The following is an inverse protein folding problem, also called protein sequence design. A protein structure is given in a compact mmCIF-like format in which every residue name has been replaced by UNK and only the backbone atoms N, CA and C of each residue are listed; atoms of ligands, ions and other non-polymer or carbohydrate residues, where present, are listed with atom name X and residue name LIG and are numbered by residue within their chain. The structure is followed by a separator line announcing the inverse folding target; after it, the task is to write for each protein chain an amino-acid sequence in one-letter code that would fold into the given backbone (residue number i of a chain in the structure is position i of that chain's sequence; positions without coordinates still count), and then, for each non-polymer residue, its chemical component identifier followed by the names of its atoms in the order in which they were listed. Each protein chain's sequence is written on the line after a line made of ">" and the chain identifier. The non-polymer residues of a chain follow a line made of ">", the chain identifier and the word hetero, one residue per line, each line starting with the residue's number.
data_IF_383305165687
#
_entry.id   IF_383305165687
#
_cell.length_a   1.000
_cell.length_b   1.000
_cell.length_c   1.000
_cell.angle_alpha   90.00
_cell.angle_beta   90.00
_cell.angle_gamma   90.00
#
_symmetry.space_group_name_H-M   'P 1'
#
loop_
_entity.id
_entity.type
_entity.pdbx_description
1 polymer ?
#
# COMPACT_ATOMS: atom_id res chain seq x y z
N UNK A 1 34.80 3.39 2.29
CA UNK A 1 33.98 2.00 2.32
C UNK A 1 32.86 1.94 3.41
N UNK A 2 31.82 1.42 2.33
CA UNK A 2 30.58 1.04 2.86
C UNK A 2 30.23 -0.22 3.41
N UNK A 3 30.42 -0.79 4.77
CA UNK A 3 30.45 -1.76 5.38
C UNK A 3 28.58 -2.01 5.73
N UNK A 4 28.59 -3.07 4.96
CA UNK A 4 26.92 -3.60 5.36
C UNK A 4 26.94 -4.68 6.63
N UNK A 5 25.73 -4.86 7.97
CA UNK A 5 25.51 -5.28 8.30
C UNK A 5 24.97 -6.40 8.15
N UNK A 6 24.74 -7.65 8.40
CA UNK A 6 23.91 -9.29 8.15
C UNK A 6 22.45 -9.43 9.16
N UNK A 7 21.83 -10.31 9.22
CA UNK A 7 20.94 -10.33 10.03
C UNK A 7 20.99 -10.83 11.37
N UNK A 8 22.66 -11.14 11.72
CA UNK A 8 23.04 -11.81 12.35
C UNK A 8 23.86 -10.73 13.72
N UNK A 9 24.37 -9.51 12.74
CA UNK A 9 24.86 -8.21 13.21
C UNK A 9 26.61 -8.04 12.50
N UNK A 10 26.91 -8.67 12.13
CA UNK A 10 27.99 -8.99 11.84
C UNK A 10 28.78 -8.10 10.72
N UNK A 11 29.78 -7.56 10.58
CA UNK A 11 30.09 -5.90 9.82
C UNK A 11 30.97 -7.09 8.47
N UNK A 12 30.12 -6.35 7.30
CA UNK A 12 30.90 -7.13 6.14
C UNK A 12 31.65 -5.82 4.86
N UNK A 13 32.60 -5.88 5.11
CA UNK A 13 33.49 -5.04 3.60
C UNK A 13 33.37 -5.44 2.38
N UNK A 14 33.68 -6.61 2.17
CA UNK A 14 33.43 -7.49 1.13
C UNK A 14 32.43 -7.14 0.11
N UNK A 15 32.49 -6.91 -1.37
CA UNK A 15 31.49 -6.83 -2.20
C UNK A 15 30.74 -7.94 -2.55
N UNK A 16 31.09 -9.26 -2.52
CA UNK A 16 30.11 -10.63 -2.71
C UNK A 16 29.57 -10.54 -1.92
N UNK A 17 29.98 -10.78 -0.52
CA UNK A 17 29.22 -10.95 0.66
C UNK A 17 28.04 -9.91 0.48
N UNK A 18 28.38 -8.72 0.81
CA UNK A 18 27.47 -7.81 0.58
C UNK A 18 26.15 -7.94 -0.34
N UNK A 19 26.66 -8.32 -1.30
CA UNK A 19 25.55 -8.64 -2.51
C UNK A 19 24.47 -10.26 -2.17
N UNK A 20 25.37 -11.16 -1.58
CA UNK A 20 24.46 -12.28 -0.86
C UNK A 20 23.67 -11.37 0.22
N UNK A 21 24.07 -10.68 1.08
CA UNK A 21 23.56 -9.71 2.63
C UNK A 21 21.97 -9.67 1.63
N UNK A 22 22.39 -8.66 0.17
CA UNK A 22 21.39 -8.01 -0.32
C UNK A 22 20.00 -9.24 -0.73
N UNK A 23 20.69 -9.97 -1.67
CA UNK A 23 19.71 -10.95 -2.62
C UNK A 23 18.76 -12.06 -1.23
N UNK A 24 19.62 -12.30 -0.11
CA UNK A 24 19.34 -13.38 0.72
C UNK A 24 18.00 -12.01 1.18
N UNK A 25 17.90 -10.76 2.00
CA UNK A 25 17.37 -10.32 2.91
C UNK A 25 15.44 -9.86 1.79
N UNK A 26 16.45 -9.26 0.34
CA UNK A 26 14.86 -9.14 -0.52
C UNK A 26 14.27 -10.23 -0.96
N UNK A 27 14.96 -11.35 -0.78
CA UNK A 27 14.15 -12.66 -1.04
C UNK A 27 13.10 -13.30 0.04
N UNK A 28 13.83 -12.68 1.08
CA UNK A 28 12.50 -13.01 1.90
C UNK A 28 11.85 -12.23 2.26
N UNK A 29 12.00 -10.98 1.83
CA UNK A 29 10.74 -10.22 1.85
C UNK A 29 9.67 -10.10 0.29
N UNK A 30 10.29 -10.54 -0.42
CA UNK A 30 8.97 -10.75 -1.28
C UNK A 30 8.76 -11.88 -1.10
N UNK A 31 9.50 -12.86 -0.52
CA UNK A 31 8.62 -14.17 -0.56
C UNK A 31 7.20 -14.10 0.41
N UNK A 32 7.83 -13.39 1.28
CA UNK A 32 6.72 -13.61 2.66
C UNK A 32 5.85 -12.72 2.33
N UNK A 33 5.17 -11.81 0.72
CA UNK A 33 4.30 -10.69 0.90
C UNK A 33 3.20 -11.75 -0.16
N UNK A 34 3.70 -12.83 -0.53
CA UNK A 34 2.48 -13.36 -1.67
C UNK A 34 1.51 -14.39 -0.91
N UNK A 35 0.47 -13.68 -0.58
CA UNK A 35 -0.79 -14.74 -0.33
C UNK A 35 -1.04 -14.74 -2.01
N UNK A 36 -0.80 -16.64 -2.04
CA UNK A 36 -1.30 -16.88 -3.56
C UNK A 36 -3.18 -16.50 -3.23
N UNK A 37 -3.37 -15.90 -4.62
CA UNK A 37 -4.58 -16.10 -4.65
C UNK A 37 -5.37 -17.07 -5.21
N UNK A 38 -5.87 -18.38 -3.96
CA UNK A 38 -6.44 -19.28 -4.52
C UNK A 38 -8.06 -19.01 -4.48
N UNK A 39 -8.02 -19.03 -5.84
CA UNK A 39 -9.48 -18.95 -6.75
C UNK A 39 -10.07 -17.55 -6.77
N UNK A 40 -9.34 -17.22 -8.31
CA UNK A 40 -10.03 -16.53 -8.76
C UNK A 40 -11.26 -16.67 -9.01
N UNK A 41 -12.65 -16.17 -8.72
CA UNK A 41 -14.08 -16.62 -8.72
C UNK A 41 -14.28 -16.62 -10.49
N UNK A 42 -15.05 -17.89 -10.84
CA UNK A 42 -15.02 -18.30 -12.32
C UNK A 42 -16.37 -17.00 -12.51
N UNK A 43 -16.17 -16.26 -13.74
CA UNK A 43 -17.05 -15.16 -13.96
C UNK A 43 -18.66 -15.30 -14.46
N UNK A 44 -19.18 -14.31 -14.01
CA UNK A 44 -20.48 -14.05 -13.70
C UNK A 44 -20.48 -13.95 -15.51
N UNK A 45 -21.55 -14.68 -16.12
CA UNK A 45 -21.93 -14.94 -18.02
C UNK A 45 -22.14 -13.55 -18.67
N UNK A 46 -21.90 -12.27 -17.89
CA UNK A 46 -22.50 -11.21 -18.44
C UNK A 46 -20.95 -10.11 -18.14
N UNK A 47 -20.14 -10.24 -19.05
CA UNK A 47 -18.83 -9.87 -19.07
C UNK A 47 -18.21 -9.05 -20.73
N UNK A 48 -18.91 -7.87 -20.86
CA UNK A 48 -18.14 -7.11 -21.79
C UNK A 48 -16.78 -7.28 -22.68
N UNK A 49 -16.71 -8.14 -23.38
CA UNK A 49 -15.00 -8.45 -24.17
C UNK A 49 -14.36 -7.57 -24.01
N UNK A 50 -13.31 -7.32 -23.32
CA UNK A 50 -12.52 -6.09 -23.57
C UNK A 50 -12.15 -5.88 -24.64
N UNK A 51 -11.31 -4.89 -25.51
CA UNK A 51 -11.38 -4.49 -26.86
C UNK A 51 -10.30 -4.77 -27.02
N UNK A 52 -9.81 -5.36 -28.32
CA UNK A 52 -8.22 -5.03 -28.28
C UNK A 52 -7.52 -3.86 -27.93
N UNK A 53 -6.33 -4.26 -28.44
CA UNK A 53 -5.51 -2.85 -28.64
C UNK A 53 -5.23 -2.06 -29.78
N UNK A 54 -5.41 -0.98 -29.67
CA UNK A 54 -5.27 -0.28 -31.66
C UNK A 54 -3.64 0.15 -31.22
N UNK A 55 -3.04 0.21 -32.83
CA UNK A 55 -2.28 0.66 -32.83
C UNK A 55 -1.60 2.30 -32.78
N UNK A 56 -2.70 3.03 -32.55
CA UNK A 56 -2.76 4.20 -32.17
C UNK A 56 -2.27 4.67 -30.72
N UNK A 57 -3.38 3.48 -29.93
CA UNK A 57 -3.42 3.56 -28.47
C UNK A 57 -1.76 3.62 -27.71
N UNK A 58 -1.61 2.46 -28.76
CA UNK A 58 0.23 1.86 -28.34
C UNK A 58 1.28 3.05 -28.39
N UNK A 59 0.59 3.28 -29.94
CA UNK A 59 1.94 4.86 -30.39
C UNK A 59 1.85 5.73 -29.03
N UNK A 60 0.47 6.12 -29.14
CA UNK A 60 0.51 7.26 -27.64
C UNK A 60 0.83 6.97 -26.57
N UNK A 61 0.64 5.44 -26.06
CA UNK A 61 1.08 5.19 -24.75
C UNK A 61 3.00 5.24 -25.11
N UNK A 62 3.79 5.08 -26.14
CA UNK A 62 5.29 4.80 -26.32
C UNK A 62 5.52 6.21 -26.46
N UNK A 63 5.14 7.17 -27.22
CA UNK A 63 5.12 8.87 -27.23
C UNK A 63 5.56 9.14 -25.65
N UNK A 64 4.34 9.11 -25.33
CA UNK A 64 4.26 9.41 -23.43
C UNK A 64 4.96 8.62 -22.79
N UNK A 65 5.93 7.58 -22.89
CA UNK A 65 6.65 7.68 -22.12
C UNK A 65 7.99 8.28 -21.93
N UNK A 66 8.73 8.31 -20.53
CA UNK A 66 9.96 9.04 -20.47
C UNK A 66 11.15 8.23 -21.71
N UNK A 67 11.89 9.51 -22.13
CA UNK A 67 13.32 8.77 -22.76
C UNK A 67 14.25 8.97 -21.92
N UNK A 68 15.29 8.27 -22.12
CA UNK A 68 16.62 8.04 -21.84
C UNK A 68 16.84 7.83 -20.29
N UNK A 69 15.64 6.54 -19.98
CA UNK A 69 15.95 5.97 -18.63
C UNK A 69 16.87 4.74 -18.55
N UNK A 70 16.68 4.33 -17.67
CA UNK A 70 17.57 2.73 -17.54
C UNK A 70 16.76 1.63 -18.18
N UNK A 71 17.44 0.73 -19.11
CA UNK A 71 16.54 -0.48 -19.69
C UNK A 71 16.38 -1.49 -18.64
N UNK A 72 15.83 -2.46 -18.56
CA UNK A 72 15.33 -3.72 -18.37
C UNK A 72 16.63 -4.67 -18.20
N UNK A 73 16.23 -5.53 -17.80
CA UNK A 73 17.03 -6.96 -18.20
C UNK A 73 17.45 -7.64 -19.61
N UNK A 74 16.88 -6.75 -20.39
CA UNK A 74 16.51 -7.18 -21.72
C UNK A 74 17.37 -5.58 -22.54
N UNK A 75 17.53 -5.28 -21.52
CA UNK A 75 18.68 -3.86 -22.58
C UNK A 75 17.86 -3.17 -23.58
N UNK A 76 16.81 -3.36 -23.81
CA UNK A 76 15.42 -2.38 -24.64
C UNK A 76 14.84 -1.25 -23.81
N UNK A 77 15.04 -0.11 -24.54
CA UNK A 77 14.12 0.94 -24.24
C UNK A 77 13.48 1.73 -24.94
N UNK A 78 12.35 2.46 -24.69
CA UNK A 78 11.14 3.07 -25.30
C UNK A 78 12.09 3.68 -26.20
N UNK A 79 13.21 4.12 -26.67
CA UNK A 79 13.50 4.60 -27.65
C UNK A 79 13.96 3.92 -28.76
N UNK A 80 14.91 2.79 -28.32
CA UNK A 80 14.43 2.07 -29.29
C UNK A 80 13.69 1.11 -30.07
N UNK A 81 12.29 1.02 -29.05
CA UNK A 81 11.27 0.90 -29.71
C UNK A 81 10.33 1.61 -30.60
N UNK A 82 11.36 3.19 -30.20
CA UNK A 82 10.17 4.07 -31.09
C UNK A 82 11.13 4.06 -32.53
N UNK A 83 12.38 3.78 -32.57
CA UNK A 83 13.06 3.55 -33.72
C UNK A 83 12.52 2.89 -35.01
N UNK A 84 11.91 1.30 -34.31
CA UNK A 84 11.10 0.99 -35.01
C UNK A 84 10.16 0.68 -35.89
N UNK A 85 9.62 2.24 -35.13
CA UNK A 85 8.45 2.82 -36.14
C UNK A 85 7.12 1.75 -36.34
N UNK A 86 6.63 1.76 -37.25
CA UNK A 86 5.20 1.14 -37.93
C UNK A 86 5.52 -0.41 -37.83
N UNK A 87 6.38 -1.22 -38.03
CA UNK A 87 6.54 -2.76 -38.01
C UNK A 87 6.50 -2.98 -36.64
N UNK A 88 7.05 -2.50 -35.76
CA UNK A 88 7.23 -2.57 -34.66
C UNK A 88 6.28 -1.97 -33.96
N UNK A 89 5.24 -1.39 -34.09
CA UNK A 89 4.14 -0.76 -33.05
C UNK A 89 3.01 -2.07 -33.59
N UNK A 90 2.61 -2.27 -34.97
CA UNK A 90 1.58 -3.53 -35.19
C UNK A 90 2.32 -4.59 -34.36
N UNK A 91 3.29 -5.50 -34.35
CA UNK A 91 3.69 -6.13 -34.28
C UNK A 91 3.70 -6.48 -32.50
N UNK A 92 3.62 -5.24 -31.59
CA UNK A 92 3.52 -4.88 -30.49
C UNK A 92 1.90 -4.85 -29.66
N UNK A 93 1.42 -4.26 -31.05
CA UNK A 93 -0.15 -4.20 -30.59
C UNK A 93 -0.68 -5.66 -30.58
N UNK A 94 -0.48 -6.49 -31.69
CA UNK A 94 -1.03 -7.73 -31.87
C UNK A 94 -0.48 -8.90 -30.56
N UNK A 95 0.98 -8.62 -29.97
CA UNK A 95 0.92 -9.30 -29.00
C UNK A 95 0.49 -8.77 -27.88
N UNK A 96 0.60 -7.68 -27.42
CA UNK A 96 -0.69 -7.05 -26.55
C UNK A 96 -1.84 -7.42 -26.04
N UNK A 97 -2.78 -7.76 -27.65
CA UNK A 97 -4.14 -7.70 -27.88
C UNK A 97 -4.33 -9.43 -27.54
N UNK A 98 -3.44 -10.19 -27.97
CA UNK A 98 -3.13 -11.51 -27.91
C UNK A 98 -3.08 -11.85 -25.88
N UNK A 99 -1.91 -11.33 -25.41
CA UNK A 99 -1.85 -11.27 -24.15
C UNK A 99 -3.60 -10.83 -23.37
N UNK A 100 -3.82 -9.84 -24.01
CA UNK A 100 -5.60 -9.68 -23.32
C UNK A 100 -6.04 -10.85 -23.17
N UNK A 101 -6.21 -11.32 -24.16
CA UNK A 101 -7.32 -13.10 -25.01
C UNK A 101 -6.62 -13.90 -24.06
N UNK A 102 -5.73 -14.05 -24.09
CA UNK A 102 -5.10 -15.26 -23.68
C UNK A 102 -4.68 -15.47 -22.09
N UNK A 103 -4.66 -13.82 -21.37
CA UNK A 103 -4.53 -14.10 -19.76
C UNK A 103 -3.26 -14.50 -19.61
N UNK A 104 -2.26 -14.62 -20.98
CA UNK A 104 -0.55 -15.03 -20.38
C UNK A 104 -0.04 -14.32 -20.52
N UNK A 105 1.30 -14.07 -19.16
CA UNK A 105 2.15 -12.89 -19.89
C UNK A 105 3.37 -13.88 -20.13
N UNK A 106 4.25 -13.11 -20.71
CA UNK A 106 5.51 -13.82 -21.63
C UNK A 106 6.42 -13.87 -19.49
N UNK A 107 7.43 -15.25 -19.89
CA UNK A 107 8.52 -15.32 -18.37
C UNK A 107 9.24 -14.17 -18.32
N UNK A 108 9.76 -13.75 -19.65
CA UNK A 108 10.46 -12.72 -19.53
C UNK A 108 10.42 -11.33 -19.07
N UNK A 109 8.84 -11.47 -18.17
CA UNK A 109 8.13 -10.02 -17.60
C UNK A 109 8.48 -10.35 -15.96
N UNK A 110 8.88 -12.11 -15.94
CA UNK A 110 8.56 -11.92 -14.00
C UNK A 110 9.95 -11.88 -13.93
N UNK A 111 10.87 -11.34 -14.60
CA UNK A 111 12.35 -10.78 -13.88
C UNK A 111 12.54 -9.45 -14.25
N UNK A 112 13.43 -9.20 -13.27
CA UNK A 112 14.03 -7.70 -12.79
C UNK A 112 14.70 -7.34 -12.45
N UNK A 113 15.46 -6.47 -12.96
CA UNK A 113 17.09 -5.94 -12.50
C UNK A 113 16.85 -5.24 -11.46
N UNK A 114 17.43 -5.50 -10.14
CA UNK A 114 17.08 -4.83 -8.79
C UNK A 114 18.39 -4.05 -8.80
N UNK A 115 18.06 -2.56 -8.13
CA UNK A 115 19.30 -1.73 -8.09
C UNK A 115 19.04 -1.15 -6.47
N UNK A 116 19.81 -1.42 -5.59
CA UNK A 116 19.54 -0.84 -4.58
C UNK A 116 19.75 0.81 -4.36
N UNK A 117 19.09 1.79 -3.97
CA UNK A 117 19.58 3.38 -3.34
C UNK A 117 19.72 3.62 -2.50
N UNK A 118 20.69 4.03 -1.37
CA UNK A 118 20.68 4.64 -0.49
C UNK A 118 19.75 5.62 -0.04
N UNK A 119 18.84 5.88 1.08
CA UNK A 119 17.81 6.78 1.46
C UNK A 119 18.23 7.57 2.10
N UNK A 120 18.51 7.59 3.70
CA UNK A 120 18.71 7.90 4.82
C UNK A 120 18.85 7.01 6.54
N UNK A 121 19.39 7.27 7.33
CA UNK A 121 19.88 6.88 8.33
C UNK A 121 21.44 5.97 8.33
N UNK A 122 21.77 4.85 8.56
CA UNK A 122 22.66 4.02 9.00
C UNK A 122 23.37 3.31 7.78
N UNK A 123 23.93 3.99 6.97
CA UNK A 123 24.37 3.28 5.62
C UNK A 123 24.71 1.91 5.73
N UNK A 124 25.26 1.35 6.81
CA UNK A 124 25.51 -0.46 7.00
C UNK A 124 24.13 -1.11 7.65
N UNK A 125 22.95 -0.39 6.98
CA UNK A 125 21.31 -1.33 7.78
C UNK A 125 20.79 -1.09 6.09
N UNK A 126 20.99 -2.14 5.60
CA UNK A 126 20.25 -2.97 4.47
C UNK A 126 18.37 -2.18 4.45
N UNK A 127 17.93 -1.98 5.54
CA UNK A 127 16.56 -1.48 5.57
C UNK A 127 16.47 0.23 5.43
N UNK A 128 17.90 1.15 5.35
CA UNK A 128 17.78 2.02 5.09
C UNK A 128 17.52 2.45 3.53
N UNK A 129 18.11 1.12 2.67
CA UNK A 129 18.27 1.24 1.40
C UNK A 129 16.72 1.18 0.64
N UNK A 130 16.61 1.99 -0.65
CA UNK A 130 15.08 1.79 -1.70
C UNK A 130 16.22 0.68 -2.71
N UNK A 131 15.06 -0.43 -2.64
CA UNK A 131 14.85 -1.46 -4.01
C UNK A 131 14.58 -0.95 -4.85
N UNK A 132 14.70 -0.96 -6.17
CA UNK A 132 14.30 0.01 -7.31
C UNK A 132 14.58 -1.27 -7.98
N UNK A 133 13.36 -1.74 -8.80
CA UNK A 133 13.31 -2.96 -9.79
C UNK A 133 13.01 -2.23 -11.13
N UNK A 134 13.91 -2.59 -12.58
CA UNK A 134 14.02 -2.20 -13.43
C UNK A 134 13.33 -3.57 -14.40
N UNK A 135 12.29 -2.91 -14.82
CA UNK A 135 11.13 -4.14 -15.37
C UNK A 135 11.60 -3.92 -17.10
N UNK A 136 11.47 -4.39 -17.50
CA UNK A 136 11.33 -4.62 -19.50
C UNK A 136 10.48 -3.56 -19.98
N UNK A 137 10.60 -3.05 -20.62
CA UNK A 137 10.07 -1.68 -21.25
C UNK A 137 8.78 -1.92 -22.26
N UNK A 138 8.64 -3.51 -22.90
CA UNK A 138 7.26 -3.92 -23.19
C UNK A 138 6.24 -4.62 -21.93
N UNK A 139 6.97 -4.61 -20.83
CA UNK A 139 5.76 -5.02 -19.81
C UNK A 139 5.11 -3.50 -19.25
N UNK A 140 6.44 -2.49 -19.09
CA UNK A 140 5.67 -1.25 -18.53
C UNK A 140 5.14 -0.30 -20.03
N UNK A 141 5.24 -0.69 -21.28
CA UNK A 141 4.24 -0.10 -21.89
C UNK A 141 2.92 -1.01 -21.96
N UNK A 142 2.85 -2.49 -21.88
CA UNK A 142 1.89 -2.94 -21.37
C UNK A 142 1.08 -2.40 -20.67
N UNK A 143 1.38 -2.67 -19.10
CA UNK A 143 0.39 -1.78 -18.01
C UNK A 143 0.48 -0.61 -18.08
N UNK A 144 1.19 0.50 -18.57
CA UNK A 144 0.49 1.59 -19.20
C UNK A 144 -0.50 1.96 -19.72
N UNK A 145 -0.92 0.57 -21.02
CA UNK A 145 -2.37 0.49 -21.74
C UNK A 145 -3.00 0.15 -20.55
N UNK A 146 -3.10 -0.93 -20.22
CA UNK A 146 -4.46 -1.29 -18.90
C UNK A 146 -4.36 0.26 -18.24
N UNK A 147 -3.31 1.30 -17.52
CA UNK A 147 -3.87 1.76 -16.79
C UNK A 147 -4.80 3.30 -17.42
N UNK A 148 -4.04 3.60 -18.46
CA UNK A 148 -4.97 4.13 -19.45
C UNK A 148 -6.62 4.21 -19.64
N UNK A 149 -6.85 2.31 -19.53
CA UNK A 149 -8.27 2.18 -19.77
C UNK A 149 -8.60 1.83 -18.28
N UNK A 150 -8.00 1.86 -17.28
CA UNK A 150 -8.35 1.57 -15.65
C UNK A 150 -8.70 3.14 -15.70
N UNK A 151 -8.31 4.08 -15.60
CA UNK A 151 -8.10 5.50 -15.31
C UNK A 151 -9.23 6.14 -15.98
N UNK A 152 -9.92 5.49 -17.20
CA UNK A 152 -11.41 6.26 -17.75
C UNK A 152 -12.46 5.28 -16.66
N UNK A 153 -12.30 3.79 -16.18
CA UNK A 153 -13.35 3.54 -15.89
C UNK A 153 -13.53 4.45 -14.11
N UNK A 154 -11.93 4.63 -13.56
CA UNK A 154 -12.00 5.09 -12.17
C UNK A 154 -12.23 6.45 -12.12
N UNK A 155 -12.86 7.26 -13.11
CA UNK A 155 -13.02 9.03 -12.81
C UNK A 155 -13.28 9.32 -11.89
N UNK A 156 -14.14 8.67 -11.03
CA UNK A 156 -15.00 9.40 -9.60
C UNK A 156 -14.35 8.66 -8.29
N UNK A 157 -13.80 9.14 -8.13
CA UNK A 157 -12.71 8.96 -7.04
C UNK A 157 -13.50 10.18 -5.83
N UNK A 158 -13.34 10.13 -4.62
CA UNK A 158 -13.13 10.76 -4.05
C UNK A 158 -12.23 12.20 -3.92
N UNK A 159 -12.73 13.30 -3.77
CA UNK A 159 -11.49 14.27 -4.28
C UNK A 159 -10.09 14.55 -2.70
N UNK A 160 -10.79 13.64 -1.87
CA UNK A 160 -9.30 13.55 -0.60
C UNK A 160 -8.60 12.15 -0.81
N UNK A 161 -8.62 11.78 -2.02
CA UNK A 161 -7.57 11.04 -3.23
C UNK A 161 -7.37 11.64 -3.81
N UNK A 162 -5.88 12.19 -3.51
CA UNK A 162 -5.14 13.05 -4.56
C UNK A 162 -3.76 12.32 -5.00
N UNK A 163 -3.73 11.10 -4.49
CA UNK A 163 -2.35 10.11 -4.68
C UNK A 163 -2.14 9.57 -5.96
N UNK A 164 -1.21 9.48 -6.83
CA UNK A 164 -1.46 9.08 -7.98
C UNK A 164 -2.42 9.42 -9.46
N UNK A 165 -3.30 10.38 -8.92
CA UNK A 165 -4.50 10.86 -9.77
C UNK A 165 -4.30 11.87 -10.64
N UNK A 166 -4.39 12.10 -12.16
CA UNK A 166 -4.38 13.40 -13.00
C UNK A 166 -5.17 14.52 -12.15
N UNK A 167 -4.42 15.64 -12.26
CA UNK A 167 -4.69 16.72 -11.90
C UNK A 167 -4.94 17.14 -10.45
N UNK A 168 -4.73 16.48 -9.60
CA UNK A 168 -4.40 16.20 -8.10
C UNK A 168 -2.97 16.34 -7.92
N UNK A 169 -2.28 16.97 -6.37
CA UNK A 169 -1.22 17.24 -6.38
C UNK A 169 -1.29 17.33 -4.55
N UNK A 170 -0.01 17.24 -4.07
CA UNK A 170 -0.03 16.80 -2.59
C UNK A 170 -0.33 18.28 -1.84
N UNK A 171 0.06 19.52 -2.78
CA UNK A 171 -0.29 21.02 -2.59
C UNK A 171 -1.51 21.26 -2.56
N UNK A 172 -2.19 20.97 -2.72
CA UNK A 172 -3.68 20.82 -2.50
C UNK A 172 -4.09 20.34 -1.38
N UNK A 173 -3.90 19.03 -0.64
CA UNK A 173 -3.71 18.84 0.54
C UNK A 173 -3.24 19.58 1.41
N UNK A 174 -1.58 20.12 1.38
CA UNK A 174 -1.08 20.95 2.27
C UNK A 174 -1.87 22.14 2.21
N UNK A 175 -1.94 23.02 1.65
CA UNK A 175 -3.14 23.99 1.49
C UNK A 175 -4.54 23.93 2.14
N UNK A 176 -5.02 22.38 1.33
CA UNK A 176 -6.23 22.72 2.55
C UNK A 176 -5.84 22.26 4.37
N UNK A 177 -5.08 21.85 4.28
CA UNK A 177 -4.24 21.46 6.16
C UNK A 177 -3.92 22.65 6.65
N UNK A 178 -3.55 23.88 6.01
CA UNK A 178 -2.81 25.14 6.58
C UNK A 178 -4.01 25.80 6.62
N UNK A 179 -5.16 25.94 5.93
CA UNK A 179 -6.36 26.25 5.95
C UNK A 179 -7.05 26.11 7.65
N UNK A 180 -7.00 24.85 7.76
CA UNK A 180 -8.16 24.43 8.50
C UNK A 180 -7.06 25.10 9.97
N UNK A 181 -5.89 24.56 10.08
CA UNK A 181 -4.97 25.20 10.99
C UNK A 181 -4.77 26.39 11.75
N UNK A 182 -5.56 27.39 10.36
CA UNK A 182 -5.30 28.92 9.90
C UNK A 182 -6.98 29.17 10.73
N UNK A 183 -7.75 28.87 9.94
CA UNK A 183 -9.24 28.64 10.85
C UNK A 183 -9.53 28.43 12.53
N UNK A 184 -9.00 26.98 12.91
CA UNK A 184 -8.74 26.69 14.08
C UNK A 184 -8.18 27.59 15.23
N UNK A 185 -6.97 28.58 14.95
CA UNK A 185 -6.32 29.37 15.44
C UNK A 185 -7.23 30.82 15.75
N UNK A 186 -7.86 31.08 14.35
CA UNK A 186 -8.65 32.57 14.48
C UNK A 186 -10.12 32.24 15.43
N UNK A 187 -10.43 31.13 15.30
CA UNK A 187 -11.71 30.43 16.35
C UNK A 187 -11.72 30.13 17.55
N UNK A 188 -9.71 30.07 17.41
CA UNK A 188 -9.40 29.41 19.41
C UNK A 188 -10.12 28.34 19.43
N UNK A 189 -9.79 27.55 18.33
CA UNK A 189 -10.24 25.71 18.75
C UNK A 189 -9.26 25.27 18.63
N UNK A 190 -9.25 24.13 19.97
CA UNK A 190 -8.24 22.91 19.44
C UNK A 190 -8.33 22.49 18.62
N UNK A 191 -7.43 22.06 17.62
CA UNK A 191 -6.92 21.21 16.60
C UNK A 191 -6.47 20.23 16.82
N UNK A 192 -6.82 19.22 16.67
CA UNK A 192 -5.64 17.74 16.70
C UNK A 192 -5.05 17.26 14.99
N UNK A 193 -4.47 17.07 14.87
CA UNK A 193 -4.12 16.57 13.71
C UNK A 193 -3.19 15.25 13.52
N UNK A 194 -3.84 14.24 13.34
CA UNK A 194 -3.22 12.74 13.11
C UNK A 194 -2.93 12.75 11.72
N UNK A 195 -1.27 12.06 11.91
CA UNK A 195 -0.73 11.46 10.97
C UNK A 195 -0.64 9.92 10.60
N UNK A 196 -1.51 9.19 9.65
CA UNK A 196 -1.28 7.59 9.52
C UNK A 196 -0.51 7.05 8.80
N UNK A 197 0.68 6.54 9.05
CA UNK A 197 1.59 5.74 8.00
C UNK A 197 1.12 4.38 8.39
N UNK A 198 0.78 4.02 7.68
CA UNK A 198 0.38 2.39 7.28
C UNK A 198 1.31 1.43 7.28
N UNK A 199 2.21 1.43 8.28
CA UNK A 199 3.42 0.19 8.32
C UNK A 199 3.40 -0.70 8.69
N UNK A 200 2.01 -0.81 10.18
CA UNK A 200 1.22 -1.88 10.72
C UNK A 200 0.08 -1.43 11.04
N UNK A 201 -0.85 -1.64 10.16
CA UNK A 201 -2.31 -1.82 10.69
C UNK A 201 -3.07 -1.89 12.08
N UNK A 202 -2.12 -2.65 12.76
CA UNK A 202 -2.41 -2.97 14.68
C UNK A 202 -1.82 -1.35 15.07
N UNK A 203 -1.32 -0.56 14.96
CA UNK A 203 -0.62 0.66 15.60
C UNK A 203 -1.52 1.06 15.86
N UNK A 204 -2.53 1.38 14.26
CA UNK A 204 -3.07 2.93 14.05
C UNK A 204 -4.13 1.97 14.78
N UNK A 205 -4.89 1.05 15.02
CA UNK A 205 -5.75 1.01 15.50
C UNK A 205 -5.81 1.17 16.98
N UNK A 206 -4.77 0.65 17.76
CA UNK A 206 -4.39 0.68 19.15
C UNK A 206 -4.40 2.53 19.73
N UNK A 207 -3.48 2.64 18.96
CA UNK A 207 -3.22 4.36 19.22
C UNK A 207 -4.77 5.48 19.23
N UNK A 208 -5.00 5.65 18.10
CA UNK A 208 -5.81 6.43 17.57
C UNK A 208 -7.48 5.90 17.14
N UNK A 209 -7.89 4.58 16.90
CA UNK A 209 -9.24 4.37 16.47
C UNK A 209 -10.07 4.10 17.92
N UNK A 210 -9.10 3.20 18.55
CA UNK A 210 -9.40 2.66 20.20
C UNK A 210 -9.57 3.96 20.96
N UNK A 211 -9.09 4.67 21.09
CA UNK A 211 -9.12 6.33 21.93
C UNK A 211 -10.03 7.47 21.31
N UNK A 212 -10.38 7.44 20.15
CA UNK A 212 -11.75 8.18 19.51
C UNK A 212 -13.02 7.07 19.54
N UNK A 213 -12.90 5.90 19.38
CA UNK A 213 -14.16 5.36 19.44
C UNK A 213 -14.43 5.02 20.95
N UNK A 214 -13.81 5.41 21.95
CA UNK A 214 -13.82 5.39 23.30
C UNK A 214 -13.60 6.26 23.95
N UNK A 215 -13.68 7.28 23.79
CA UNK A 215 -13.62 9.30 23.77
C UNK A 215 -15.06 9.20 24.67
N UNK A 216 -14.83 9.60 26.31
CA UNK A 216 -15.63 10.16 26.95
C UNK A 216 -16.13 8.75 27.82
N UNK A 217 -15.45 7.53 27.40
CA UNK A 217 -15.69 6.04 28.42
C UNK A 217 -15.64 5.92 29.87
N UNK A 218 -15.28 7.00 30.72
CA UNK A 218 -15.28 7.34 31.71
C UNK A 218 -16.65 7.64 32.22
N UNK A 219 -17.53 8.45 31.60
CA UNK A 219 -18.56 8.98 32.33
C UNK A 219 -19.66 8.05 32.19
N UNK A 220 -19.51 7.77 30.96
CA UNK A 220 -21.19 6.71 30.19
C UNK A 220 -20.94 5.36 30.82
N UNK A 221 -22.08 4.61 31.12
CA UNK A 221 -22.60 3.64 32.26
C UNK A 221 -22.39 2.49 31.12
N UNK A 222 -21.52 1.44 31.16
CA UNK A 222 -21.13 0.79 30.00
C UNK A 222 -22.21 -0.40 29.60
N UNK A 223 -23.54 -0.65 29.28
CA UNK A 223 -24.55 -1.64 29.32
C UNK A 223 -23.93 -2.74 28.20
N UNK A 224 -24.79 -3.63 28.70
CA UNK A 224 -24.40 -5.26 27.54
C UNK A 224 -24.61 -4.74 26.20
N UNK A 225 -25.80 -3.59 26.40
CA UNK A 225 -26.13 -3.66 24.37
C UNK A 225 -25.14 -2.43 24.03
N UNK A 226 -24.56 -1.42 24.44
CA UNK A 226 -23.64 -0.64 24.22
C UNK A 226 -22.08 -1.78 23.88
N UNK A 227 -22.13 -2.27 24.83
CA UNK A 227 -21.04 -3.12 24.80
C UNK A 227 -20.76 -4.01 23.69
N UNK A 228 -21.95 -4.66 23.28
CA UNK A 228 -22.46 -5.72 21.92
C UNK A 228 -21.60 -4.58 20.79
N UNK A 229 -22.60 -3.45 20.70
CA UNK A 229 -22.17 -2.24 19.57
C UNK A 229 -20.77 -2.05 19.09
N UNK A 230 -20.34 -2.06 20.08
CA UNK A 230 -18.77 -1.44 20.50
C UNK A 230 -18.07 -3.05 19.93
N UNK A 231 -18.17 -3.98 20.42
CA UNK A 231 -17.35 -5.51 19.88
C UNK A 231 -17.92 -5.69 18.40
N UNK A 232 -19.14 -5.32 17.41
CA UNK A 232 -19.66 -5.59 16.32
C UNK A 232 -18.65 -4.46 15.40
N UNK A 233 -18.98 -3.19 16.21
CA UNK A 233 -17.56 -2.14 15.09
C UNK A 233 -16.58 -2.72 15.33
N UNK A 234 -15.57 -2.95 16.52
CA UNK A 234 -14.41 -3.73 16.30
C UNK A 234 -14.12 -4.51 15.10
N UNK A 235 -14.99 -5.96 15.61
CA UNK A 235 -14.88 -7.13 14.64
C UNK A 235 -15.50 -6.20 13.28
N UNK A 236 -15.89 -5.63 12.77
CA UNK A 236 -16.21 -5.36 11.38
C UNK A 236 -14.76 -4.81 10.80
N UNK A 237 -14.06 -3.95 11.89
CA UNK A 237 -12.86 -3.15 11.13
C UNK A 237 -11.59 -4.42 11.06
N UNK A 238 -11.54 -5.18 12.12
CA UNK A 238 -10.75 -6.02 12.08
C UNK A 238 -10.70 -7.06 11.22
N UNK A 239 -11.71 -7.55 10.53
CA UNK A 239 -11.77 -8.24 9.20
C UNK A 239 -11.91 -7.51 8.35
N UNK A 240 -11.76 -5.97 7.98
CA UNK A 240 -11.54 -5.59 6.89
C UNK A 240 -9.88 -5.05 6.81
N UNK A 241 -9.33 -5.25 7.63
CA UNK A 241 -8.03 -5.16 8.25
C UNK A 241 -7.18 -6.23 7.75
N UNK A 242 -7.74 -7.00 7.70
CA UNK A 242 -7.35 -8.98 7.14
C UNK A 242 -7.92 -8.83 5.85
N UNK A 243 -8.66 -8.05 5.20
CA UNK A 243 -9.31 -8.75 3.99
C UNK A 243 -10.72 -10.14 4.23
N UNK A 244 -11.02 -9.86 5.47
CA UNK A 244 -12.02 -11.45 5.52
C UNK A 244 -13.22 -11.07 5.35
N UNK A 245 -13.54 -11.82 4.56
CA UNK A 245 -15.28 -11.62 3.94
C UNK A 245 -16.20 -12.46 5.16
N UNK A 246 -17.60 -12.42 5.09
CA UNK A 246 -18.35 -12.87 5.96
C UNK A 246 -18.49 -14.06 5.47
N UNK A 247 -18.17 -14.74 4.09
CA UNK A 247 -18.57 -16.06 3.52
C UNK A 247 -17.38 -16.82 3.97
N UNK A 248 -15.92 -16.06 4.72
CA UNK A 248 -15.52 -17.30 5.13
C UNK A 248 -15.40 -18.08 6.51
N UNK A 249 -16.19 -18.07 7.09
CA UNK A 249 -16.61 -18.19 8.37
C UNK A 249 -15.76 -18.30 9.17
N UNK A 250 -15.05 -17.28 9.35
CA UNK A 250 -13.62 -17.76 10.33
C UNK A 250 -14.09 -16.65 11.54
N UNK A 251 -13.81 -17.92 12.72
CA UNK A 251 -14.04 -17.37 13.90
C UNK A 251 -13.55 -16.30 14.53
N UNK A 252 -13.58 -15.57 15.32
CA UNK A 252 -13.92 -14.37 15.91
C UNK A 252 -12.50 -14.28 16.89
N UNK A 253 -12.45 -15.30 17.53
CA UNK A 253 -11.37 -15.68 18.23
C UNK A 253 -9.84 -16.24 17.35
N UNK A 254 -10.20 -16.55 15.87
CA UNK A 254 -8.78 -16.24 15.15
C UNK A 254 -9.04 -14.93 14.87
N UNK A 255 -9.57 -14.31 14.35
CA UNK A 255 -9.09 -13.04 13.75
C UNK A 255 -8.36 -12.31 14.67
N UNK A 256 -8.96 -12.26 16.13
CA UNK A 256 -8.33 -11.75 16.84
C UNK A 256 -6.88 -11.96 17.66
N UNK A 257 -6.86 -13.40 16.84
CA UNK A 257 -5.09 -13.89 17.12
C UNK A 257 -4.21 -13.10 15.93
N UNK A 258 -5.02 -13.24 15.07
CA UNK A 258 -4.12 -12.76 13.81
C UNK A 258 -3.62 -11.29 13.68
N UNK A 259 -4.73 -10.28 14.39
CA UNK A 259 -4.60 -9.04 14.60
C UNK A 259 -4.06 -8.53 15.61
N UNK A 260 -3.87 -9.28 16.80
CA UNK A 260 -3.32 -8.91 17.90
C UNK A 260 -3.67 -7.74 17.97
N UNK A 261 -4.61 -6.92 18.05
CA UNK A 261 -5.69 -5.72 18.59
C UNK A 261 -6.20 -6.10 19.67
N UNK A 262 -5.81 -5.33 20.53
CA UNK A 262 -6.57 -4.91 22.07
C UNK A 262 -7.98 -4.67 22.22
N UNK A 263 -8.98 -5.76 23.19
CA UNK A 263 -9.82 -5.75 23.33
C UNK A 263 -10.59 -4.76 23.82
N UNK A 264 -11.53 -4.19 23.08
CA UNK A 264 -12.20 -2.68 23.00
C UNK A 264 -13.12 -2.72 25.09
N UNK A 265 -13.34 -3.69 25.37
CA UNK A 265 -13.83 -3.73 26.32
C UNK A 265 -12.83 -3.66 27.67
N UNK A 266 -11.63 -4.57 27.51
CA UNK A 266 -10.32 -4.62 28.31
C UNK A 266 -10.13 -3.05 28.23
N UNK A 267 -10.01 -2.41 27.09
CA UNK A 267 -9.76 -0.94 26.93
C UNK A 267 -10.26 -0.06 27.65
N UNK A 268 -11.93 0.03 27.75
CA UNK A 268 -12.87 1.10 28.33
C UNK A 268 -12.52 0.30 29.71
N UNK A 269 -12.46 -0.98 30.37
CA UNK A 269 -12.69 -1.10 32.12
C UNK A 269 -11.31 -0.78 32.46
N UNK A 270 -10.15 -0.65 31.34
CA UNK A 270 -8.68 0.19 32.23
C UNK A 270 -8.73 1.06 31.84
N UNK A 271 -9.58 1.92 31.19
CA UNK A 271 -9.59 3.26 31.45
C UNK A 271 -10.38 4.30 32.46
N UNK A 272 -11.67 3.20 32.40
CA UNK A 272 -12.76 3.64 34.16
C UNK A 272 -12.00 2.85 35.51
N UNK A 273 -10.99 2.27 35.29
CA UNK A 273 -10.41 1.76 36.69
C UNK A 273 -9.26 3.25 37.10
N UNK A 274 -8.59 3.67 35.90
CA UNK A 274 -7.82 4.57 36.16
C UNK A 274 -8.60 6.29 36.23
N UNK A 275 -9.42 6.37 36.01
CA UNK A 275 -10.23 7.31 36.06
C UNK A 275 -11.12 7.26 37.58
N UNK A 276 -11.27 5.93 37.97
CA UNK A 276 -11.49 6.23 39.63
C UNK A 276 -10.63 5.92 40.68
N UNK A 277 -9.37 5.86 39.85
CA UNK A 277 -7.66 6.12 40.79
C UNK A 277 -7.36 7.55 40.92
N UNK A 278 -7.70 7.90 39.94
CA UNK A 278 -7.58 9.38 40.22
C UNK A 278 -8.57 10.32 40.99
N UNK A 279 -9.63 10.08 40.64
CA UNK A 279 -10.87 10.52 41.32
C UNK A 279 -10.38 10.15 43.09
N UNK A 280 -10.14 8.82 43.53
CA UNK A 280 -10.26 8.66 44.21
C UNK A 280 -8.83 9.19 45.14
N UNK A 281 -7.49 9.55 44.46
CA UNK A 281 -6.70 10.76 44.98
C UNK A 281 -6.86 11.68 45.19
N UNK A 282 -7.82 12.67 44.59
CA UNK A 282 -8.29 13.79 44.76
C UNK A 282 -8.97 14.45 46.42
N UNK A 283 -9.11 13.10 46.88
CA UNK A 283 -9.60 13.13 48.42
C UNK A 283 -8.69 13.05 49.34
N UNK A 284 -7.37 13.16 49.22
CA UNK A 284 -6.37 12.54 50.24
C UNK A 284 -5.06 13.98 49.55
N UNK A 285 -5.18 14.57 48.73
CA UNK A 285 -4.51 16.46 49.13
C UNK A 285 -5.87 17.19 49.55
#
# INVERSE_FOLDING_TARGET
>A
MSCMKDNDGHKTTERGEILEICKSFYKTLYESALPTPTNCEKESPDSDEVPPFTTNEVKSCLLAMSKKKAPGPDDITSDILLLGDEPVLKYLTSCFSEILKSRKIPTCWEEAKLIIIYKKGNPGDIKNYRPISLLSYSYKLFTRLLQKRMERILGNQPRDQAGFRKGYSTTDHIYTLNQVIEKSNENNLPLCVGFIDYEKARQVYDQYVLPTMTYGCQTWSLTKATTQKLRFAQRAMERKILGIKLADRVKCSEIRKRTQIQDIVDFVAKQKWKWAGHVARLKDN
#
